data_IF_397646045765
#
_entry.id   IF_397646045765
#
_cell.length_a   1.000
_cell.length_b   1.000
_cell.length_c   1.000
_cell.angle_alpha   90.00
_cell.angle_beta   90.00
_cell.angle_gamma   90.00
#
_symmetry.space_group_name_H-M   'P 1'
#
loop_
_entity.id
_entity.type
_entity.pdbx_description
1 polymer ?
#
# COMPACT_ATOMS: atom_id res chain seq x y z
N UNK A 1 10.24 -0.52 -26.97
CA UNK A 1 8.72 -0.23 -25.87
C UNK A 1 9.02 0.58 -25.15
N UNK A 2 7.85 1.38 -24.69
CA UNK A 2 8.40 2.62 -23.83
C UNK A 2 8.94 2.43 -22.35
N UNK A 3 9.76 2.89 -22.20
CA UNK A 3 10.63 2.48 -20.59
C UNK A 3 9.37 2.83 -19.83
N UNK A 4 8.89 2.29 -18.10
CA UNK A 4 7.69 2.27 -17.79
C UNK A 4 8.01 2.52 -16.08
N UNK A 5 8.31 3.44 -15.11
CA UNK A 5 8.44 2.98 -14.24
C UNK A 5 7.65 2.24 -13.11
N UNK A 6 7.76 1.66 -12.07
CA UNK A 6 7.25 0.76 -11.14
C UNK A 6 5.29 1.49 -10.86
N UNK A 7 5.52 2.64 -10.56
CA UNK A 7 4.46 3.40 -10.19
C UNK A 7 3.37 3.44 -11.34
N UNK A 8 3.88 3.82 -12.48
CA UNK A 8 3.31 3.58 -13.84
C UNK A 8 2.16 2.28 -14.01
N UNK A 9 3.51 1.56 -13.89
CA UNK A 9 2.84 -0.13 -13.69
C UNK A 9 2.13 -0.49 -13.01
N UNK A 10 2.01 0.07 -11.82
CA UNK A 10 1.21 -0.15 -10.51
C UNK A 10 -0.26 0.62 -11.16
N UNK A 11 -0.48 2.00 -11.12
CA UNK A 11 -1.31 2.58 -12.29
C UNK A 11 -1.95 1.96 -13.43
N UNK A 12 -1.19 1.03 -13.75
CA UNK A 12 -1.67 0.32 -14.72
C UNK A 12 -2.57 -0.71 -14.44
N UNK A 13 -1.84 -1.81 -13.57
CA UNK A 13 -2.57 -2.84 -12.55
C UNK A 13 -4.34 -2.04 -11.98
N UNK A 14 -4.30 -0.70 -10.95
CA UNK A 14 -4.97 -0.42 -10.81
C UNK A 14 -6.02 -0.33 -11.92
N UNK A 15 -6.15 0.03 -12.94
CA UNK A 15 -6.99 0.51 -14.34
C UNK A 15 -7.47 -0.99 -14.47
N UNK A 16 -6.51 -2.11 -14.78
CA UNK A 16 -7.14 -3.22 -15.17
C UNK A 16 -7.80 -4.19 -14.40
N UNK A 17 -7.20 -3.96 -13.14
CA UNK A 17 -7.55 -5.23 -11.75
C UNK A 17 -8.59 -4.74 -10.80
N UNK A 18 -8.60 -3.29 -11.03
CA UNK A 18 -9.33 -2.36 -10.13
C UNK A 18 -8.48 -1.82 -8.72
N UNK A 19 -8.60 -0.49 -7.89
CA UNK A 19 -7.85 -0.20 -7.37
C UNK A 19 -7.24 -0.59 -5.56
N UNK A 20 -7.84 -1.77 -5.27
CA UNK A 20 -7.43 -2.55 -4.05
C UNK A 20 -5.85 -3.03 -3.87
N UNK A 21 -5.61 -2.65 -2.99
CA UNK A 21 -4.21 -3.31 -1.67
C UNK A 21 -4.83 -4.23 -1.02
N UNK A 22 -4.36 -5.26 -1.28
CA UNK A 22 -4.20 -6.49 0.17
C UNK A 22 -3.08 -6.08 1.31
N UNK A 23 -3.53 -5.27 2.05
CA UNK A 23 -2.32 -5.04 3.07
C UNK A 23 -2.11 -6.59 4.05
N UNK A 24 -0.79 -6.78 3.76
CA UNK A 24 -0.13 -7.80 4.73
C UNK A 24 0.68 -7.71 6.08
N UNK A 25 -0.51 -7.17 6.74
CA UNK A 25 -0.07 -6.33 7.91
C UNK A 25 -0.43 -7.70 9.14
N UNK A 26 0.02 -9.05 9.10
CA UNK A 26 -0.15 -10.20 9.56
C UNK A 26 0.17 -10.79 10.62
N UNK A 27 -0.27 -10.20 11.90
CA UNK A 27 0.26 -10.41 13.05
C UNK A 27 -0.70 -12.14 13.62
N UNK A 28 -0.28 -12.33 13.91
CA UNK A 28 -0.18 -14.05 14.37
C UNK A 28 -1.41 -14.45 14.88
N UNK A 29 -1.86 -13.24 15.66
CA UNK A 29 -3.02 -13.28 16.52
C UNK A 29 -4.24 -13.49 15.48
N UNK A 30 -4.18 -13.64 14.23
CA UNK A 30 -5.49 -13.02 13.16
C UNK A 30 -5.50 -14.50 12.65
N UNK A 31 -4.28 -15.25 13.01
CA UNK A 31 -4.67 -16.91 12.59
C UNK A 31 -5.56 -17.84 13.99
N UNK A 32 -6.38 -18.73 13.95
CA UNK A 32 -6.34 -19.46 14.43
C UNK A 32 -5.41 -20.20 15.14
N UNK A 33 -5.62 -20.44 16.60
CA UNK A 33 -4.67 -20.83 17.59
C UNK A 33 -4.29 -22.54 17.17
N UNK A 34 -5.52 -22.98 16.50
CA UNK A 34 -4.95 -24.75 16.60
C UNK A 34 -3.93 -24.33 15.04
N UNK A 35 -4.32 -23.38 14.47
CA UNK A 35 -3.29 -23.44 13.11
C UNK A 35 -2.66 -22.99 13.36
N UNK A 36 -2.20 -21.81 14.30
CA UNK A 36 -0.71 -21.67 15.00
C UNK A 36 0.09 -22.60 15.04
N UNK A 37 -0.21 -23.44 16.48
CA UNK A 37 0.13 -24.49 16.92
C UNK A 37 0.77 -25.63 16.05
N UNK A 38 0.93 -25.72 14.92
CA UNK A 38 1.17 -26.66 13.63
C UNK A 38 2.24 -26.31 13.51
N UNK A 39 3.22 -25.19 13.23
CA UNK A 39 3.66 -24.67 12.75
C UNK A 39 5.15 -24.53 14.23
N UNK A 40 6.19 -24.68 13.44
CA UNK A 40 7.31 -24.56 14.23
C UNK A 40 7.13 -22.89 14.98
N UNK A 41 7.22 -21.67 14.51
CA UNK A 41 7.36 -20.91 14.20
C UNK A 41 6.07 -19.84 13.79
N UNK A 42 6.02 -18.92 14.78
CA UNK A 42 4.60 -18.17 14.26
C UNK A 42 4.76 -17.47 13.06
N UNK A 43 6.40 -17.12 12.49
CA UNK A 43 6.22 -16.44 11.58
C UNK A 43 6.19 -17.62 10.35
N UNK A 44 6.35 -18.79 10.32
CA UNK A 44 6.27 -19.62 9.16
C UNK A 44 4.46 -19.84 8.84
N UNK A 45 4.21 -19.73 9.97
CA UNK A 45 2.04 -19.75 9.59
C UNK A 45 2.10 -18.00 8.94
N UNK A 46 2.18 -17.19 9.24
CA UNK A 46 2.13 -16.12 8.82
C UNK A 46 2.31 -16.11 7.19
N UNK A 47 4.02 -16.85 7.31
CA UNK A 47 4.36 -16.72 5.44
C UNK A 47 3.47 -17.36 5.18
N UNK A 48 2.65 -18.97 5.30
CA UNK A 48 2.23 -19.90 4.34
C UNK A 48 0.77 -19.28 4.29
N UNK A 49 0.40 -18.62 5.30
CA UNK A 49 -1.16 -17.77 5.19
C UNK A 49 -1.01 -16.61 4.08
N UNK A 50 0.01 -15.75 4.08
CA UNK A 50 0.30 -14.86 3.21
C UNK A 50 0.49 -15.25 1.78
N UNK A 51 0.77 -16.43 2.01
CA UNK A 51 1.10 -17.37 0.20
C UNK A 51 -0.04 -17.32 0.20
N UNK A 52 -0.89 -18.04 0.10
CA UNK A 52 -2.16 -18.59 0.39
C UNK A 52 -3.10 -17.63 0.03
N UNK A 53 -3.20 -16.38 0.53
CA UNK A 53 -3.77 -15.31 0.48
C UNK A 53 -3.07 -14.53 -1.27
N UNK A 54 -2.13 -14.50 -1.35
CA UNK A 54 -1.59 -13.78 -1.99
C UNK A 54 -1.88 -14.54 -3.54
N UNK A 55 -1.43 -15.96 -3.85
CA UNK A 55 -2.19 -16.76 -4.69
C UNK A 55 -3.82 -16.52 -5.09
N UNK A 56 -4.07 -16.49 -4.23
CA UNK A 56 -5.83 -16.63 -4.18
C UNK A 56 -6.52 -14.91 -4.89
N UNK A 57 -5.63 -14.22 -4.41
CA UNK A 57 -5.81 -12.66 -4.89
C UNK A 57 -5.45 -12.54 -6.43
N UNK A 58 -4.29 -13.20 -6.66
CA UNK A 58 -3.40 -12.88 -7.74
C UNK A 58 -4.36 -13.81 -9.02
N UNK A 59 -4.43 -15.42 -8.75
CA UNK A 59 -5.48 -16.06 -9.81
C UNK A 59 -6.67 -15.30 -9.67
N UNK A 60 -7.20 -14.17 -9.12
CA UNK A 60 -8.48 -14.20 -9.12
C UNK A 60 -8.59 -13.12 -9.67
N UNK A 61 -7.23 -12.35 -9.90
CA UNK A 61 -7.22 -10.64 -10.25
C UNK A 61 -7.98 -9.58 -9.65
N UNK A 62 -7.91 -9.70 -7.99
CA UNK A 62 -8.79 -9.11 -7.47
C UNK A 62 -8.39 -7.92 -6.47
N UNK A 63 -6.80 -8.24 -6.35
CA UNK A 63 -5.84 -7.15 -6.19
C UNK A 63 -4.66 -6.44 -7.28
N UNK A 64 -4.62 -5.47 -7.23
CA UNK A 64 -3.17 -5.27 -8.43
C UNK A 64 -2.27 -4.97 -7.83
N UNK A 65 -2.22 -5.19 -6.61
CA UNK A 65 -0.66 -4.91 -5.76
C UNK A 65 -0.81 -5.35 -4.20
N UNK A 66 0.16 -5.86 -3.50
CA UNK A 66 -0.05 -6.62 -2.01
C UNK A 66 0.98 -5.13 -0.82
N UNK A 67 0.81 -4.44 -0.15
CA UNK A 67 1.46 -3.97 1.15
C UNK A 67 1.66 -4.42 1.97
N UNK A 68 3.38 -4.94 2.27
CA UNK A 68 3.81 -5.54 3.41
C UNK A 68 4.35 -4.62 4.59
N UNK A 69 3.55 -4.56 5.83
CA UNK A 69 4.43 -3.66 7.00
C UNK A 69 4.81 -4.08 7.26
N UNK A 70 6.28 -4.17 7.79
CA UNK A 70 7.49 -4.56 8.10
C UNK A 70 7.14 -4.88 9.52
N UNK A 71 6.85 -3.77 10.11
CA UNK A 71 6.47 -3.43 11.74
C UNK A 71 6.31 -4.77 12.42
N UNK A 72 4.94 -5.53 11.70
CA UNK A 72 4.83 -7.30 11.98
C UNK A 72 5.52 -8.14 12.15
N UNK A 73 6.43 -7.84 10.97
CA UNK A 73 7.96 -9.10 10.49
C UNK A 73 8.62 -8.93 11.83
N UNK A 74 9.37 -7.45 11.66
CA UNK A 74 10.53 -7.12 12.74
C UNK A 74 9.76 -7.46 14.25
N UNK A 75 8.55 -7.43 14.56
CA UNK A 75 7.99 -7.74 16.32
C UNK A 75 8.28 -9.26 15.82
N UNK A 76 8.10 -10.47 14.96
CA UNK A 76 8.61 -11.59 15.26
C UNK A 76 10.02 -11.81 14.98
N UNK A 77 10.88 -11.03 15.15
CA UNK A 77 12.54 -11.32 15.29
C UNK A 77 13.08 -11.38 14.04
N UNK A 78 14.16 -12.19 13.67
CA UNK A 78 15.04 -12.51 12.50
C UNK A 78 14.23 -13.85 11.70
N UNK A 79 12.97 -14.43 12.31
CA UNK A 79 11.98 -15.27 11.59
C UNK A 79 11.56 -14.57 11.01
N UNK A 80 10.47 -13.59 11.35
CA UNK A 80 9.84 -12.94 11.15
C UNK A 80 10.37 -11.96 9.69
N UNK A 81 11.82 -11.49 9.87
CA UNK A 81 11.97 -10.87 8.76
C UNK A 81 12.54 -11.63 7.50
N UNK A 82 12.61 -12.67 7.85
CA UNK A 82 13.00 -14.09 6.75
C UNK A 82 11.69 -14.27 5.99
N UNK A 83 10.31 -13.99 6.84
CA UNK A 83 9.18 -14.32 6.25
C UNK A 83 8.34 -13.41 5.49
N UNK A 84 9.51 -12.15 6.11
CA UNK A 84 9.35 -10.38 4.94
C UNK A 84 9.61 -10.78 4.01
N UNK A 85 10.36 -10.96 3.57
CA UNK A 85 11.56 -11.41 2.57
C UNK A 85 10.89 -12.37 1.50
N UNK A 86 10.32 -13.51 1.84
CA UNK A 86 9.79 -14.55 0.90
C UNK A 86 8.47 -13.85 0.94
N UNK A 87 7.60 -13.23 2.01
CA UNK A 87 6.80 -12.62 1.56
C UNK A 87 6.59 -11.58 0.09
N UNK A 88 7.85 -10.62 0.08
CA UNK A 88 7.80 -9.73 -0.80
C UNK A 88 8.25 -10.62 -2.25
N UNK A 89 8.94 -11.93 -2.42
CA UNK A 89 9.45 -12.66 -3.72
C UNK A 89 7.92 -13.08 -3.70
N UNK A 90 7.22 -13.59 -3.03
CA UNK A 90 6.10 -14.31 -3.26
C UNK A 90 4.97 -13.51 -4.15
N UNK A 91 4.79 -12.10 -3.62
CA UNK A 91 4.20 -11.07 -4.04
C UNK A 91 4.69 -11.05 -5.40
N UNK A 92 5.39 -10.89 -5.68
CA UNK A 92 6.33 -10.95 -7.22
C UNK A 92 6.06 -11.94 -7.96
N UNK A 93 6.58 -13.25 -7.39
CA UNK A 93 5.75 -14.44 -8.54
C UNK A 93 4.67 -14.39 -8.43
N UNK A 94 4.07 -14.32 -7.99
CA UNK A 94 2.57 -13.88 -8.65
C UNK A 94 1.90 -12.97 -9.51
N UNK A 95 2.90 -12.19 -10.02
CA UNK A 95 3.09 -11.13 -11.01
C UNK A 95 2.26 -9.99 -10.45
N UNK A 96 2.17 -9.93 -9.34
CA UNK A 96 2.08 -8.40 -8.54
C UNK A 96 2.66 -7.75 -8.06
N UNK A 97 2.35 -6.25 -7.63
CA UNK A 97 3.42 -5.45 -7.51
C UNK A 97 3.65 -5.27 -5.59
N UNK A 98 4.55 -5.91 -5.62
CA UNK A 98 5.20 -5.50 -4.30
C UNK A 98 5.21 -4.26 -3.20
N UNK A 99 4.20 -3.38 -2.61
CA UNK A 99 5.05 -2.27 -1.64
C UNK A 99 5.22 -2.54 0.04
N UNK A 100 6.47 -2.10 0.19
CA UNK A 100 7.06 -2.08 1.72
C UNK A 100 6.96 -1.16 2.03
N UNK A 101 6.05 -1.41 3.04
CA UNK A 101 5.71 0.00 3.85
C UNK A 101 6.59 -0.01 5.10
N UNK A 102 7.70 0.68 4.83
CA UNK A 102 8.79 0.96 5.88
C UNK A 102 9.33 2.16 6.20
N UNK A 103 8.05 3.06 6.13
CA UNK A 103 8.43 4.59 6.69
C UNK A 103 9.30 4.93 7.07
N UNK A 104 10.48 4.26 6.35
CA UNK A 104 11.89 4.97 6.81
C UNK A 104 12.38 6.40 6.29
N UNK A 105 13.03 7.42 7.09
CA UNK A 105 13.16 8.54 6.85
C UNK A 105 14.56 8.62 8.02
N UNK A 106 15.69 9.27 7.20
CA UNK A 106 17.07 9.52 7.38
C UNK A 106 17.86 10.23 6.84
N UNK A 107 19.10 10.67 7.37
CA UNK A 107 20.15 11.59 6.64
C UNK A 107 21.23 11.31 5.86
N UNK A 108 21.62 11.64 4.70
CA UNK A 108 22.72 11.38 4.16
C UNK A 108 23.25 9.68 4.06
N UNK A 109 23.91 8.89 4.20
CA UNK A 109 24.60 7.65 4.62
C UNK A 109 23.65 6.67 4.88
N UNK A 110 22.74 7.48 5.80
CA UNK A 110 21.96 6.17 6.57
C UNK A 110 20.74 6.31 5.62
N UNK A 111 20.33 7.23 5.15
CA UNK A 111 19.69 7.22 4.34
C UNK A 111 19.57 6.07 3.13
N UNK A 112 20.88 6.61 2.38
CA UNK A 112 21.20 5.41 1.31
C UNK A 112 21.37 4.14 1.90
N UNK A 113 21.68 3.50 3.00
CA UNK A 113 22.25 2.19 3.56
C UNK A 113 20.50 1.79 4.24
N UNK A 114 19.25 2.81 3.94
CA UNK A 114 18.14 2.25 3.81
C UNK A 114 17.18 1.95 2.51
N UNK A 115 17.52 2.75 1.55
CA UNK A 115 17.19 2.98 0.21
C UNK A 115 18.00 1.62 -0.24
N UNK A 116 19.15 1.44 -0.08
CA UNK A 116 19.61 0.05 -0.47
C UNK A 116 19.11 -1.38 0.00
N UNK A 117 18.70 -1.04 1.09
CA UNK A 117 18.48 -1.85 2.07
C UNK A 117 16.85 -2.82 1.51
N UNK A 118 15.71 -1.66 0.78
CA UNK A 118 14.73 -2.14 0.44
C UNK A 118 14.61 -1.99 -1.56
N UNK A 119 15.54 -1.30 -1.80
CA UNK A 119 15.78 -1.75 -3.14
C UNK A 119 16.36 -2.60 -3.81
N UNK A 120 17.26 -3.54 -2.78
CA UNK A 120 18.38 -4.09 -3.63
C UNK A 120 18.31 -5.37 -2.90
N UNK A 121 18.85 -6.48 -3.02
CA UNK A 121 18.77 -7.77 -2.05
C UNK A 121 17.95 -8.23 -1.52
N UNK A 122 18.01 -9.03 -0.48
CA UNK A 122 16.65 -9.68 0.16
C UNK A 122 15.53 -8.84 0.33
N UNK A 123 15.62 -7.66 0.79
CA UNK A 123 14.22 -7.20 0.98
C UNK A 123 13.82 -6.51 -0.27
N UNK A 124 14.46 -6.30 -1.54
CA UNK A 124 14.23 -6.02 -2.82
C UNK A 124 12.37 -5.64 -2.83
N UNK A 125 12.25 -4.43 -2.91
CA UNK A 125 10.63 -4.08 -3.73
C UNK A 125 10.68 -3.39 -4.43
N UNK A 126 9.45 -3.73 -5.02
CA UNK A 126 9.20 -2.27 -6.38
C UNK A 126 8.72 -1.36 -5.86
N UNK A 127 7.84 -0.97 -4.66
CA UNK A 127 7.51 0.33 -4.26
C UNK A 127 7.84 0.26 -2.66
N UNK A 128 8.15 1.25 -2.34
CA UNK A 128 8.31 1.59 -0.30
C UNK A 128 7.54 2.80 -0.40
N UNK A 129 7.40 3.01 1.38
CA UNK A 129 6.73 4.57 2.10
C UNK A 129 7.95 4.91 3.12
N UNK A 130 7.86 6.11 2.76
CA UNK A 130 9.06 7.01 3.27
C UNK A 130 8.20 8.10 4.12
N UNK A 131 9.43 9.05 5.20
CA UNK A 131 9.10 9.85 5.64
C UNK A 131 9.61 11.11 5.61
N UNK A 132 9.00 12.46 4.84
CA UNK A 132 9.99 13.09 4.54
C UNK A 132 9.92 14.20 6.34
N UNK A 133 9.66 14.09 7.26
CA UNK A 133 9.95 14.81 8.17
C UNK A 133 10.79 15.42 8.72
N UNK A 134 12.21 14.93 8.76
CA UNK A 134 13.68 15.41 8.61
C UNK A 134 14.14 15.91 7.52
N UNK A 135 13.43 16.25 6.39
CA UNK A 135 13.61 17.12 5.64
C UNK A 135 13.76 16.58 4.26
N UNK A 136 13.55 17.65 3.11
CA UNK A 136 13.25 16.78 1.44
C UNK A 136 14.21 16.63 1.06
N UNK A 137 15.47 17.22 1.34
CA UNK A 137 17.33 16.13 0.83
C UNK A 137 16.59 14.86 1.17
N UNK A 138 16.38 14.06 2.54
CA UNK A 138 16.49 13.02 2.62
C UNK A 138 15.68 12.48 1.80
N UNK A 139 14.64 12.62 0.98
CA UNK A 139 14.28 11.94 0.12
C UNK A 139 15.05 11.57 -1.37
N UNK A 140 15.61 12.41 -1.43
CA UNK A 140 16.86 12.19 -2.68
C UNK A 140 17.76 10.76 -2.42
N UNK A 141 18.47 9.95 -1.55
CA UNK A 141 18.70 8.73 -1.96
C UNK A 141 17.66 8.11 -2.56
N UNK A 142 16.44 7.81 -2.53
CA UNK A 142 15.47 6.92 -2.22
C UNK A 142 14.60 7.42 -3.73
N UNK A 143 14.71 8.53 -4.35
CA UNK A 143 14.12 9.40 -5.76
C UNK A 143 15.38 8.62 -6.73
N UNK A 144 16.89 8.44 -6.07
CA UNK A 144 17.98 7.94 -7.21
C UNK A 144 17.50 6.53 -7.85
N UNK A 145 17.00 5.86 -6.68
CA UNK A 145 15.92 4.51 -7.14
C UNK A 145 15.21 4.20 -8.14
N UNK A 146 14.29 5.72 -8.00
CA UNK A 146 13.03 5.81 -9.28
C UNK A 146 13.53 6.33 -10.78
N UNK A 147 15.06 6.80 -10.98
CA UNK A 147 15.75 6.88 -12.14
C UNK A 147 15.69 5.85 -12.84
N UNK A 148 15.59 5.37 -14.39
CA UNK A 148 15.65 4.38 -15.00
C UNK A 148 17.19 3.27 -14.65
N UNK A 149 17.20 2.06 -14.47
CA UNK A 149 18.45 1.26 -14.30
C UNK A 149 18.35 0.23 -15.64
N UNK A 150 19.10 0.74 -17.07
CA UNK A 150 19.91 0.26 -18.21
C UNK A 150 18.25 0.40 -18.88
N UNK A 151 17.55 -0.80 -19.67
CA UNK A 151 16.88 -1.34 -20.19
C UNK A 151 15.08 -0.94 -19.03
N UNK A 152 15.32 -0.98 -18.12
CA UNK A 152 14.39 -1.50 -17.06
C UNK A 152 13.86 0.21 -16.47
N UNK A 153 12.58 0.36 -16.23
CA UNK A 153 12.40 1.46 -15.95
C UNK A 153 12.62 1.41 -14.01
N UNK A 154 12.76 2.77 -13.34
CA UNK A 154 12.93 2.97 -12.20
C UNK A 154 11.87 2.16 -10.88
N UNK A 155 12.38 1.78 -9.67
CA UNK A 155 11.34 2.20 -8.74
C UNK A 155 10.31 3.21 -8.78
N UNK A 156 9.91 2.76 -7.17
CA UNK A 156 8.55 3.99 -6.67
C UNK A 156 8.42 4.32 -5.45
N UNK A 157 8.25 5.47 -5.40
CA UNK A 157 7.86 5.39 -3.66
C UNK A 157 6.94 6.23 -3.48
N UNK A 158 6.07 6.02 -2.00
CA UNK A 158 5.18 6.75 -1.32
C UNK A 158 5.54 7.76 -0.23
N UNK A 159 5.30 8.86 -0.50
CA UNK A 159 6.22 9.79 1.10
C UNK A 159 4.80 9.93 1.39
N UNK A 160 4.76 9.94 3.11
CA UNK A 160 3.55 10.35 4.26
C UNK A 160 3.69 11.89 3.59
N UNK A 161 2.01 12.48 3.63
CA UNK A 161 1.55 13.34 2.79
C UNK A 161 0.44 13.81 4.23
N UNK A 162 -0.46 13.04 4.20
CA UNK A 162 -1.66 12.92 4.88
C UNK A 162 -2.18 11.50 5.89
N UNK A 163 -1.63 11.84 7.06
CA UNK A 163 -2.16 10.28 7.59
C UNK A 163 -3.31 10.57 8.35
N UNK A 164 -3.86 9.49 8.46
CA UNK A 164 -5.41 9.19 9.06
C UNK A 164 -5.78 8.97 10.41
N UNK A 165 -4.38 8.89 11.35
CA UNK A 165 -4.29 9.16 12.60
C UNK A 165 -5.05 10.72 13.08
N UNK A 166 -5.50 9.94 14.60
CA UNK A 166 -6.13 11.94 15.27
C UNK A 166 -4.97 12.61 15.15
N UNK A 167 -3.27 11.91 15.65
CA UNK A 167 -2.35 13.33 15.85
C UNK A 167 -2.00 13.47 14.70
N UNK A 168 -2.30 13.64 13.44
CA UNK A 168 -1.90 13.83 11.90
C UNK A 168 -2.22 15.84 12.47
N UNK A 169 -2.86 16.34 13.05
CA UNK A 169 -3.33 17.27 13.52
C UNK A 169 -1.99 17.85 14.46
N UNK A 170 -1.10 17.42 15.35
CA UNK A 170 -0.20 18.10 15.83
C UNK A 170 0.83 18.11 15.05
N UNK A 171 1.11 17.71 13.69
CA UNK A 171 2.06 18.11 12.97
C UNK A 171 1.67 18.27 11.65
N UNK A 172 0.70 17.59 10.59
CA UNK A 172 0.63 18.14 9.75
C UNK A 172 -0.59 19.15 8.92
N UNK A 173 -1.43 19.23 10.07
CA UNK A 173 -2.17 20.69 9.95
C UNK A 173 -1.60 21.62 10.61
N UNK A 174 -0.23 21.52 10.92
CA UNK A 174 0.23 23.03 11.64
C UNK A 174 0.28 24.01 10.66
N UNK A 175 -0.17 25.37 10.76
CA UNK A 175 0.08 26.38 10.07
C UNK A 175 1.45 26.84 9.89
N UNK A 176 1.91 27.34 9.27
CA UNK A 176 3.37 28.22 8.36
C UNK A 176 3.15 29.25 8.93
N UNK A 177 3.95 29.94 9.45
CA UNK A 177 3.95 31.37 9.37
C UNK A 177 4.44 32.09 8.16
N UNK A 178 4.67 31.50 7.03
CA UNK A 178 4.51 31.66 5.54
C UNK A 178 3.47 31.18 4.57
N UNK A 179 2.75 31.01 5.21
CA UNK A 179 1.41 30.65 4.54
C UNK A 179 0.94 29.43 4.60
N UNK A 180 0.06 28.58 4.39
CA UNK A 180 -0.36 26.71 4.30
C UNK A 180 0.22 26.40 5.59
N UNK A 181 0.14 24.93 5.31
CA UNK A 181 0.51 23.85 6.39
C UNK A 181 1.26 23.32 6.06
N UNK A 182 1.93 22.22 7.15
CA UNK A 182 2.93 21.33 6.79
C UNK A 182 2.96 20.31 6.04
N UNK A 183 1.68 20.16 5.13
CA UNK A 183 1.26 18.76 4.64
C UNK A 183 1.01 19.71 3.47
N UNK A 184 0.80 20.94 3.13
CA UNK A 184 1.11 21.95 1.86
C UNK A 184 2.08 22.15 1.55
N UNK A 185 3.17 22.48 2.21
CA UNK A 185 4.98 22.46 1.76
C UNK A 185 5.27 20.96 1.03
N UNK A 186 4.71 19.65 1.76
CA UNK A 186 4.98 18.57 1.54
C UNK A 186 4.81 18.32 0.05
N UNK A 187 3.18 18.64 -0.15
CA UNK A 187 2.54 18.32 -1.22
C UNK A 187 3.02 19.30 -2.42
N UNK A 188 3.37 20.52 -2.10
CA UNK A 188 3.98 21.51 -2.94
C UNK A 188 5.70 21.12 -3.54
N UNK A 189 6.63 19.96 -2.59
CA UNK A 189 7.84 19.43 -2.97
C UNK A 189 7.93 18.26 -3.97
N UNK A 190 6.65 17.38 -3.06
CA UNK A 190 6.08 16.03 -3.98
C UNK A 190 5.98 16.48 -5.18
N UNK A 191 4.86 17.82 -5.70
CA UNK A 191 4.72 18.32 -7.28
C UNK A 191 6.35 18.87 -8.19
N UNK A 192 7.39 19.29 -7.62
CA UNK A 192 8.18 19.77 -7.61
C UNK A 192 9.18 18.62 -8.23
N UNK A 193 9.31 17.72 -6.83
CA UNK A 193 10.05 16.29 -7.50
C UNK A 193 9.35 16.10 -8.97
N UNK A 194 7.86 15.46 -8.54
CA UNK A 194 7.12 15.09 -9.75
C UNK A 194 7.77 15.82 -11.17
N UNK A 195 7.62 17.14 -11.39
CA UNK A 195 8.15 17.68 -12.43
C UNK A 195 9.10 17.74 -12.93
N UNK A 196 10.18 17.33 -11.85
CA UNK A 196 11.23 16.78 -12.66
C UNK A 196 11.57 15.72 -13.01
N UNK A 197 11.14 14.24 -12.90
CA UNK A 197 10.70 13.25 -13.36
C UNK A 197 10.10 13.72 -14.79
N UNK A 198 9.69 14.27 -15.21
CA UNK A 198 8.69 14.35 -16.65
C UNK A 198 10.09 14.58 -17.69
N UNK A 199 11.26 14.97 -17.20
CA UNK A 199 12.21 14.92 -18.32
C UNK A 199 12.88 13.58 -18.11
N UNK A 200 13.28 13.04 -17.39
CA UNK A 200 13.29 11.65 -17.40
C UNK A 200 12.31 10.44 -18.07
N UNK A 201 10.77 10.76 -17.79
CA UNK A 201 9.80 9.79 -18.08
C UNK A 201 8.81 10.46 -18.78
N UNK A 202 9.01 11.21 -20.29
CA UNK A 202 8.30 12.77 -20.85
C UNK A 202 6.73 12.17 -21.23
N UNK A 203 6.63 10.84 -21.55
CA UNK A 203 5.66 10.18 -21.70
C UNK A 203 4.79 9.32 -20.00
N UNK A 204 5.08 9.62 -19.10
CA UNK A 204 4.45 8.62 -18.34
C UNK A 204 3.01 9.96 -17.53
N UNK A 205 2.06 8.77 -17.33
CA UNK A 205 0.95 9.34 -17.04
C UNK A 205 1.11 9.34 -15.20
N UNK A 206 1.80 8.99 -14.64
CA UNK A 206 1.97 9.69 -13.62
C UNK A 206 3.05 9.25 -12.76
N UNK A 207 3.83 10.16 -11.71
CA UNK A 207 5.13 10.12 -11.28
C UNK A 207 5.58 8.51 -10.55
N UNK A 208 7.05 8.54 -10.89
CA UNK A 208 7.38 7.31 -9.63
C UNK A 208 7.34 7.57 -8.26
N UNK A 209 6.84 8.61 -7.75
CA UNK A 209 6.90 9.64 -6.52
C UNK A 209 5.38 9.68 -6.48
N UNK A 210 4.39 8.66 -5.51
CA UNK A 210 3.06 8.94 -4.83
C UNK A 210 3.18 9.79 -3.30
N UNK A 211 1.95 9.48 -3.43
CA UNK A 211 1.61 10.35 -1.86
C UNK A 211 1.02 9.21 -0.96
N UNK A 212 1.20 8.84 0.38
CA UNK A 212 0.31 8.27 1.23
C UNK A 212 -0.84 9.64 1.60
N UNK A 213 -2.18 8.77 1.81
CA UNK A 213 -3.06 10.64 1.73
C UNK A 213 -4.18 9.28 2.49
N UNK A 214 -4.52 9.46 3.83
CA UNK A 214 -5.64 9.19 4.61
C UNK A 214 -6.62 10.26 5.14
N UNK A 215 -7.45 10.13 4.96
CA UNK A 215 -8.96 10.94 5.02
C UNK A 215 -10.24 10.40 5.87
N UNK A 216 -10.27 10.68 6.91
CA UNK A 216 -11.86 10.58 7.64
C UNK A 216 -13.17 11.46 6.94
N UNK A 217 -12.81 12.58 5.96
CA UNK A 217 -13.86 12.95 5.66
C UNK A 217 -14.22 13.50 4.63
N UNK A 218 -14.96 13.14 3.22
CA UNK A 218 -14.91 13.99 2.11
C UNK A 218 -14.71 14.74 1.93
N UNK A 219 -15.06 16.09 2.28
CA UNK A 219 -14.31 17.06 2.05
C UNK A 219 -12.89 17.61 2.14
N UNK A 220 -12.05 16.94 2.81
CA UNK A 220 -10.74 16.94 3.05
C UNK A 220 -10.18 16.00 2.24
N UNK A 221 -10.70 14.83 1.67
CA UNK A 221 -10.51 14.17 0.53
C UNK A 221 -10.32 15.04 -0.74
N UNK A 222 -11.33 15.41 -0.96
CA UNK A 222 -12.12 16.73 -2.48
C UNK A 222 -10.75 17.42 -2.56
N UNK A 223 -10.47 18.49 -1.44
CA UNK A 223 -9.50 19.38 -1.07
C UNK A 223 -8.00 18.73 -1.55
N UNK A 224 -7.74 17.97 -1.48
CA UNK A 224 -6.46 17.29 -1.27
C UNK A 224 -6.64 16.08 -2.54
N UNK A 225 -7.40 16.00 -3.03
CA UNK A 225 -7.44 15.76 -4.67
C UNK A 225 -7.57 17.00 -5.57
N UNK A 226 -7.89 17.97 -4.98
CA UNK A 226 -8.20 19.16 -6.52
C UNK A 226 -6.58 19.86 -6.16
N UNK A 227 -6.06 19.97 -5.25
CA UNK A 227 -4.82 20.07 -4.76
C UNK A 227 -3.11 19.62 -5.42
N UNK A 228 -3.70 17.77 -5.49
CA UNK A 228 -2.65 17.45 -5.97
C UNK A 228 -2.98 15.94 -7.11
N UNK A 229 -3.73 17.03 -8.24
CA UNK A 229 -4.56 15.73 -9.16
C UNK A 229 -3.38 15.26 -9.97
N UNK A 230 -2.09 15.00 -10.33
CA UNK A 230 -1.39 14.16 -10.74
C UNK A 230 -0.64 13.61 -10.04
N UNK A 231 -0.87 13.25 -8.79
CA UNK A 231 0.11 12.59 -7.81
C UNK A 231 -0.80 11.23 -7.62
N UNK A 232 0.23 10.03 -7.80
CA UNK A 232 -0.79 8.71 -7.83
C UNK A 232 -0.75 8.45 -6.12
N UNK A 233 -1.94 8.03 -5.60
CA UNK A 233 -2.16 7.68 -3.92
C UNK A 233 -2.16 6.44 -3.31
N UNK A 234 -1.46 6.53 -2.27
CA UNK A 234 -1.60 5.34 -1.47
C UNK A 234 -2.61 5.48 -0.50
N UNK A 235 -3.75 5.25 -0.66
CA UNK A 235 -4.72 5.45 0.58
C UNK A 235 -5.07 4.36 1.63
N UNK A 236 -4.40 4.65 2.94
CA UNK A 236 -4.93 3.54 3.84
C UNK A 236 -6.13 3.68 4.70
N UNK A 237 -6.66 2.85 5.27
CA UNK A 237 -7.91 3.17 6.27
C UNK A 237 -9.22 2.51 5.61
N UNK A 238 -9.12 1.80 4.47
CA UNK A 238 -10.54 1.07 3.85
C UNK A 238 -10.96 -0.16 4.89
N UNK A 239 -11.86 0.58 5.40
CA UNK A 239 -12.53 -0.91 6.40
C UNK A 239 -14.24 -0.73 6.50
N UNK A 240 -14.63 -1.82 6.97
CA UNK A 240 -16.13 -2.33 6.84
C UNK A 240 -17.48 -0.88 7.02
N UNK A 241 -16.92 0.21 7.15
CA UNK A 241 -17.90 1.11 7.18
C UNK A 241 -18.52 1.95 5.97
N UNK A 242 -19.31 1.73 5.33
CA UNK A 242 -19.88 2.23 4.27
C UNK A 242 -19.10 4.23 3.84
N UNK A 243 -18.88 4.85 4.95
CA UNK A 243 -18.42 6.00 4.18
C UNK A 243 -16.86 5.70 3.71
N UNK A 244 -16.14 4.83 3.76
CA UNK A 244 -14.63 4.94 3.46
C UNK A 244 -14.81 4.42 2.06
N UNK A 245 -15.62 3.81 1.62
CA UNK A 245 -15.62 3.44 -0.12
C UNK A 245 -15.72 5.10 -0.83
N UNK A 246 -16.62 6.16 -0.74
CA UNK A 246 -17.26 7.25 -1.18
C UNK A 246 -15.70 8.14 -0.67
N UNK A 247 -15.13 8.22 0.27
CA UNK A 247 -13.90 9.04 0.66
C UNK A 247 -13.03 8.00 -0.15
N UNK A 248 -12.92 7.03 -0.39
CA UNK A 248 -11.89 6.53 -1.25
C UNK A 248 -12.31 6.69 -2.93
N UNK A 249 -13.28 6.58 -3.33
CA UNK A 249 -13.66 6.72 -4.49
C UNK A 249 -13.37 8.18 -4.95
N UNK A 250 -13.49 9.40 -4.29
CA UNK A 250 -12.81 10.64 -4.20
C UNK A 250 -11.53 11.25 -4.36
N UNK A 251 -10.45 10.17 -3.82
CA UNK A 251 -9.62 9.97 -3.98
C UNK A 251 -8.80 9.46 -4.84
N UNK A 252 -9.71 8.20 -4.91
CA UNK A 252 -9.40 7.50 -6.40
C UNK A 252 -8.99 8.65 -8.04
N UNK A 253 -9.89 9.56 -8.20
CA UNK A 253 -10.25 10.64 -9.10
C UNK A 253 -8.49 10.99 -9.65
N UNK A 254 -8.76 11.48 -10.84
CA UNK A 254 -7.56 11.85 -11.82
C UNK A 254 -6.52 10.93 -11.83
N UNK A 255 -5.69 11.35 -11.34
CA UNK A 255 -4.08 10.00 -11.20
C UNK A 255 -4.60 8.95 -10.38
N UNK A 256 -5.30 8.63 -9.89
CA UNK A 256 -5.64 7.67 -9.28
C UNK A 256 -5.13 7.60 -8.30
N UNK A 257 -5.08 5.92 -7.67
CA UNK A 257 -4.79 5.42 -6.29
C UNK A 257 -4.53 3.94 -6.03
N UNK A 258 -4.36 3.46 -5.25
CA UNK A 258 -4.65 2.26 -4.42
C UNK A 258 -5.28 2.24 -3.12
N UNK A 259 -6.08 1.61 -2.67
CA UNK A 259 -6.91 1.31 -1.50
C UNK A 259 -6.48 0.53 -0.89
N UNK A 260 -5.62 0.52 0.56
CA UNK A 260 -5.39 -0.60 1.14
C UNK A 260 -6.09 -1.41 2.06
N UNK A 261 -6.69 -2.33 2.19
CA UNK A 261 -7.42 -3.20 2.69
C UNK A 261 -6.51 -4.05 4.01
N UNK A 262 -6.32 -4.51 4.95
CA UNK A 262 -5.66 -5.18 5.69
C UNK A 262 -6.76 -5.94 6.42
N UNK A 263 -7.37 -5.82 7.66
CA UNK A 263 -7.34 -6.48 8.55
C UNK A 263 -9.41 -7.20 8.48
N UNK A 264 -9.67 -6.53 7.54
CA UNK A 264 -11.22 -6.75 7.02
C UNK A 264 -10.81 -7.91 6.14
N UNK A 265 -9.73 -8.25 5.26
CA UNK A 265 -9.31 -8.89 4.80
C UNK A 265 -8.69 -10.29 5.13
N UNK A 266 -7.71 -10.22 5.93
CA UNK A 266 -7.28 -10.97 6.91
C UNK A 266 -7.92 -11.64 8.10
N UNK A 267 -8.79 -10.96 8.48
CA UNK A 267 -9.67 -11.26 9.33
C UNK A 267 -10.81 -12.18 9.25
N UNK A 268 -11.26 -12.16 7.95
CA UNK A 268 -12.39 -12.62 7.45
C UNK A 268 -13.03 -13.69 7.85
N UNK A 269 -12.04 -14.77 8.00
CA UNK A 269 -12.76 -15.73 8.33
C UNK A 269 -13.26 -15.75 9.61
N UNK A 270 -13.10 -14.73 10.47
CA UNK A 270 -13.93 -14.46 12.19
C UNK A 270 -14.95 -13.92 11.68
N UNK A 271 -15.85 -13.76 10.79
CA UNK A 271 -17.37 -13.35 10.60
C UNK A 271 -17.76 -13.67 9.61
N UNK A 272 -16.98 -14.88 8.90
CA UNK A 272 -17.43 -15.64 7.93
C UNK A 272 -18.84 -16.91 8.28
N UNK A 273 -19.89 -16.85 8.23
CA UNK A 273 -20.84 -17.52 9.09
C UNK A 273 -20.98 -19.24 8.85
N UNK A 274 -20.34 -19.43 7.34
CA UNK A 274 -20.21 -20.31 6.74
C UNK A 274 -18.74 -21.12 7.79
N UNK A 275 -18.10 -20.64 8.29
CA UNK A 275 -16.60 -20.81 9.58
C UNK A 275 -17.24 -21.03 10.66
N UNK A 276 -18.42 -20.54 11.06
CA UNK A 276 -18.61 -20.62 12.78
C UNK A 276 -18.13 -21.32 13.75
N UNK A 277 -18.46 -22.71 12.76
CA UNK A 277 -18.80 -24.26 13.27
C UNK A 277 -16.99 -25.02 13.74
N UNK A 278 -16.61 -24.32 12.21
CA UNK A 278 -15.39 -24.69 12.01
C UNK A 278 -14.13 -24.01 13.33
N UNK A 279 -14.67 -22.83 13.13
CA UNK A 279 -13.65 -21.91 14.36
C UNK A 279 -14.02 -22.23 15.49
N UNK A 280 -15.08 -22.50 16.37
CA UNK A 280 -15.51 -22.61 17.45
C UNK A 280 -14.70 -24.30 17.94
N UNK A 281 -15.08 -25.34 17.10
CA UNK A 281 -14.24 -26.74 17.16
C UNK A 281 -12.77 -26.75 16.66
N UNK A 282 -12.41 -25.46 16.39
CA UNK A 282 -10.78 -25.61 15.87
C UNK A 282 -10.18 -26.38 14.68
N UNK A 283 -10.99 -26.49 13.99
CA UNK A 283 -11.15 -27.73 12.62
C UNK A 283 -10.96 -26.88 11.57
N UNK A 284 -10.33 -25.23 11.45
CA UNK A 284 -10.41 -24.40 10.20
C UNK A 284 -9.01 -24.28 9.98
N UNK A 285 -9.18 -24.76 8.34
CA UNK A 285 -7.56 -25.29 7.73
C UNK A 285 -6.98 -24.06 6.88
N UNK A 286 -5.85 -24.27 6.94
CA UNK A 286 -5.61 -22.72 6.35
C UNK A 286 -6.29 -22.60 4.61
N UNK A 287 -5.96 -23.44 4.23
CA UNK A 287 -7.07 -22.97 2.53
C UNK A 287 -8.57 -22.53 2.82
N UNK A 288 -9.29 -22.66 3.90
CA UNK A 288 -10.80 -21.98 4.12
C UNK A 288 -10.41 -20.67 4.63
N UNK A 289 -9.79 -20.66 5.47
CA UNK A 289 -9.49 -18.58 6.38
C UNK A 289 -8.73 -18.10 4.74
N UNK A 290 -8.19 -18.74 4.12
CA UNK A 290 -7.26 -18.01 2.71
C UNK A 290 -8.70 -17.82 1.85
N UNK A 291 -9.39 -18.46 1.65
CA UNK A 291 -10.59 -18.48 0.93
C UNK A 291 -11.56 -17.16 1.37
N UNK A 292 -12.08 -17.22 2.34
CA UNK A 292 -12.63 -16.59 3.45
C UNK A 292 -11.84 -14.66 2.55
N UNK A 293 -10.67 -14.67 3.12
CA UNK A 293 -9.90 -13.69 2.88
C UNK A 293 -9.74 -13.37 1.48
N UNK A 294 -9.79 -13.94 0.21
CA UNK A 294 -9.79 -14.01 -0.88
C UNK A 294 -11.18 -13.33 -1.26
N UNK A 295 -12.43 -13.97 -0.62
CA UNK A 295 -13.93 -13.31 -0.77
C UNK A 295 -13.98 -12.16 -0.54
N UNK A 296 -13.54 -11.86 0.83
CA UNK A 296 -13.39 -10.52 1.45
C UNK A 296 -12.70 -9.64 0.54
N UNK A 297 -11.91 -9.86 -0.19
CA UNK A 297 -10.82 -8.77 -1.03
C UNK A 297 -11.70 -8.94 -2.56
N UNK A 298 -12.53 -9.88 -2.87
CA UNK A 298 -13.55 -9.86 -3.80
C UNK A 298 -14.34 -8.44 -3.95
N UNK A 299 -15.14 -8.48 -2.82
CA UNK A 299 -16.47 -7.81 -2.16
C UNK A 299 -15.68 -6.37 -1.93
N UNK A 300 -14.34 -6.11 -1.00
CA UNK A 300 -14.08 -4.96 -1.75
C UNK A 300 -13.45 -4.35 -2.52
N UNK A 301 -13.04 -5.07 -3.86
CA UNK A 301 -12.94 -4.63 -4.91
C UNK A 301 -14.65 -4.17 -5.43
N UNK A 302 -15.41 -4.86 -5.61
CA UNK A 302 -16.50 -4.84 -6.15
C UNK A 302 -17.01 -3.32 -5.32
N UNK A 303 -17.08 -3.10 -4.10
CA UNK A 303 -17.66 -2.20 -3.57
C UNK A 303 -16.87 -0.77 -3.94
N UNK A 304 -15.32 -0.68 -3.76
CA UNK A 304 -14.42 0.29 -4.77
C UNK A 304 -15.00 0.91 -5.92
N UNK A 305 -15.23 -0.09 -7.25
CA UNK A 305 -15.44 0.00 -8.20
C UNK A 305 -17.24 0.26 -8.06
N UNK A 306 -18.29 -0.28 -7.54
CA UNK A 306 -19.01 0.53 -7.28
C UNK A 306 -19.20 1.83 -7.17
N UNK A 307 -18.21 2.20 -5.68
CA UNK A 307 -18.44 3.34 -5.06
C UNK A 307 -17.75 4.87 -6.35
N UNK A 308 -16.80 4.53 -7.30
CA UNK A 308 -16.15 5.31 -7.84
C UNK A 308 -17.26 5.11 -9.34
N UNK A 309 -17.66 4.50 -9.54
CA UNK A 309 -18.81 4.34 -10.24
C UNK A 309 -20.27 5.48 -10.53
N UNK A 310 -20.68 5.54 -9.03
CA UNK A 310 -21.31 6.50 -8.85
C UNK A 310 -20.78 7.93 -8.26
N UNK A 311 -19.88 8.11 -8.03
CA UNK A 311 -18.95 9.24 -8.37
C UNK A 311 -18.79 10.02 -9.78
N UNK A 312 -18.52 9.32 -10.86
CA UNK A 312 -18.54 9.57 -11.70
C UNK A 312 -19.76 10.13 -12.83
N UNK A 313 -20.74 9.20 -11.93
CA UNK A 313 -21.88 9.34 -12.68
C UNK A 313 -23.01 10.52 -11.85
N UNK A 314 -22.05 11.30 -10.58
CA UNK A 314 -22.74 12.44 -10.61
C UNK A 314 -22.37 13.39 -11.26
N UNK A 315 -21.07 13.40 -11.61
CA UNK A 315 -20.61 14.59 -12.49
C UNK A 315 -20.99 14.64 -14.22
N UNK A 316 -21.69 13.42 -14.45
CA UNK A 316 -22.85 13.75 -15.99
C UNK A 316 -23.66 14.28 -16.22
#
# INVERSE_FOLDING_TARGET
MRMKHLMEQLQEASAERGPLCVGLDTDPSYLPAPLLSIFDAPADAVLAYNKEIIKRVAAEKTACCCKIQIAYYEAMGLAGLKAYAETIHAVKDAGLIAISDIKRGDIADTAKAYARAHFTGEFESDIITVNPYMGFDTLKPFTDYCMPNGETGGKGMFVLLRTSNPGMTDIEQQELKSGGRVLDKTGEELERINKSFKKTYPNQTCSPVGAVVGCTEESDARALRDAYPEIFFLIPGYGAQGGAARIAATLLDKAGGVVNSSRGILCAWKTAPELADKAASGNLCLKEIADAAGNAARAAKEDLLAAKKALDGIGA
#
